data_IF_061709358892
#
_entry.id   IF_061709358892
#
_cell.length_a   1.000
_cell.length_b   1.000
_cell.length_c   1.000
_cell.angle_alpha   90.00
_cell.angle_beta   90.00
_cell.angle_gamma   90.00
#
_symmetry.space_group_name_H-M   'P 1'
#
loop_
_entity.id
_entity.type
_entity.pdbx_description
1 polymer ?
#
# COMPACT_ATOMS: atom_id res chain seq x y z
N UNK A 1 -19.13 2.76 -11.00
CA UNK A 1 -19.93 2.60 -10.72
C UNK A 1 -19.39 2.81 -8.90
N UNK A 2 -20.85 3.26 -8.48
CA UNK A 2 -20.33 4.09 -7.17
C UNK A 2 -20.17 3.32 -6.32
N UNK A 3 -19.51 3.15 -5.07
CA UNK A 3 -18.84 2.54 -3.93
C UNK A 3 -20.09 2.34 -2.95
N UNK A 4 -20.95 1.21 -3.53
CA UNK A 4 -21.94 0.49 -3.09
C UNK A 4 -22.50 -1.29 -3.73
N UNK A 5 -22.22 -2.03 -2.29
CA UNK A 5 -22.21 -3.10 -2.19
C UNK A 5 -23.86 -3.81 -2.79
N UNK A 6 -24.96 -3.24 -3.10
CA UNK A 6 -26.00 -4.14 -3.36
C UNK A 6 -25.89 -3.89 -5.00
N UNK A 7 -25.63 -2.27 -5.31
CA UNK A 7 -25.39 -2.12 -7.03
C UNK A 7 -24.23 -2.98 -7.44
N UNK A 8 -23.12 -2.96 -6.97
CA UNK A 8 -22.04 -3.94 -7.44
C UNK A 8 -22.14 -5.11 -7.44
N UNK A 9 -22.80 -5.67 -6.68
CA UNK A 9 -22.90 -7.23 -6.58
C UNK A 9 -24.53 -7.68 -7.78
N UNK A 10 -24.99 -6.86 -8.13
CA UNK A 10 -26.43 -6.74 -9.41
C UNK A 10 -24.95 -6.60 -10.31
N UNK A 11 -24.50 -5.77 -10.55
CA UNK A 11 -23.64 -6.05 -11.73
C UNK A 11 -22.48 -6.82 -12.19
N UNK A 12 -22.14 -7.41 -11.21
CA UNK A 12 -21.21 -8.45 -11.47
C UNK A 12 -21.87 -10.00 -11.61
N UNK A 13 -23.12 -9.81 -10.78
CA UNK A 13 -23.84 -10.88 -11.69
C UNK A 13 -24.57 -10.84 -13.13
N UNK A 14 -24.32 -9.42 -13.38
CA UNK A 14 -24.90 -9.75 -14.44
C UNK A 14 -23.56 -9.89 -15.64
N UNK A 15 -22.52 -9.50 -15.15
CA UNK A 15 -21.26 -9.40 -15.94
C UNK A 15 -20.85 -10.90 -15.93
N UNK A 16 -20.88 -11.65 -14.86
CA UNK A 16 -20.52 -13.15 -14.35
C UNK A 16 -21.32 -13.95 -15.39
N UNK A 17 -22.72 -13.65 -15.84
CA UNK A 17 -23.24 -14.50 -16.56
C UNK A 17 -23.05 -14.73 -18.06
N UNK A 18 -22.57 -13.53 -18.33
CA UNK A 18 -22.50 -12.97 -19.70
C UNK A 18 -20.66 -12.82 -20.30
N UNK A 19 -19.99 -12.74 -19.63
CA UNK A 19 -18.55 -12.41 -19.64
C UNK A 19 -18.32 -14.29 -20.38
N UNK A 20 -16.96 -13.94 -20.92
CA UNK A 20 -16.60 -15.07 -21.72
C UNK A 20 -16.09 -15.72 -20.64
N UNK A 21 -16.45 -17.34 -20.73
CA UNK A 21 -15.50 -18.47 -19.91
C UNK A 21 -13.92 -18.36 -18.96
N UNK A 22 -12.99 -17.49 -20.34
CA UNK A 22 -11.68 -17.16 -19.67
C UNK A 22 -11.50 -15.63 -19.49
N UNK A 23 -12.82 -15.19 -19.32
CA UNK A 23 -11.91 -13.73 -18.99
C UNK A 23 -12.03 -13.41 -17.53
N UNK A 24 -10.73 -12.82 -16.84
CA UNK A 24 -11.19 -11.89 -15.79
C UNK A 24 -11.71 -11.15 -15.08
N UNK A 25 -12.97 -10.78 -14.14
CA UNK A 25 -14.03 -10.22 -14.11
C UNK A 25 -13.16 -9.47 -13.03
N UNK A 26 -12.26 -8.28 -12.78
CA UNK A 26 -12.20 -7.25 -12.00
C UNK A 26 -12.58 -6.03 -11.54
N UNK A 27 -13.22 -5.73 -10.51
CA UNK A 27 -13.62 -4.48 -9.77
C UNK A 27 -12.51 -3.38 -9.18
N UNK A 28 -12.37 -1.95 -9.94
CA UNK A 28 -12.01 -1.09 -9.54
C UNK A 28 -11.90 -0.33 -8.25
N UNK A 29 -12.66 -1.10 -7.11
CA UNK A 29 -13.64 -0.69 -5.79
C UNK A 29 -12.04 -0.38 -5.02
N UNK A 30 -12.69 0.94 -3.89
CA UNK A 30 -11.51 0.95 -3.38
C UNK A 30 -10.99 0.07 -2.31
N UNK A 31 -12.44 -0.33 -1.32
CA UNK A 31 -12.83 -0.88 -0.22
C UNK A 31 -13.32 -1.71 -0.07
N UNK A 32 -14.38 -2.17 -0.81
CA UNK A 32 -15.33 -3.26 -0.86
C UNK A 32 -14.56 -4.69 -0.83
N UNK A 33 -14.85 -5.64 0.40
CA UNK A 33 -14.76 -6.82 -0.13
C UNK A 33 -14.95 -7.64 -1.35
N UNK A 34 -14.33 -8.41 -2.06
CA UNK A 34 -14.25 -8.88 -3.02
C UNK A 34 -15.40 -10.28 -3.12
N UNK A 35 -14.84 -10.49 -2.05
CA UNK A 35 -16.05 -11.64 -1.75
C UNK A 35 -17.50 -11.65 -1.79
N UNK A 36 -17.69 -10.38 -0.89
CA UNK A 36 -18.92 -9.63 -0.72
C UNK A 36 -19.59 -9.37 -2.35
N UNK A 37 -18.82 -8.48 -3.07
CA UNK A 37 -19.26 -8.06 -4.57
C UNK A 37 -20.01 -9.09 -5.28
N UNK A 38 -18.85 -10.43 -5.17
CA UNK A 38 -19.01 -11.31 -6.42
C UNK A 38 -19.61 -12.72 -5.58
N UNK A 39 -20.30 -12.29 -4.52
CA UNK A 39 -20.78 -13.26 -3.74
C UNK A 39 -21.58 -14.35 -4.55
N UNK A 40 -22.50 -13.34 -5.93
CA UNK A 40 -23.97 -13.93 -6.47
C UNK A 40 -23.38 -14.07 -7.91
N UNK A 41 -21.58 -13.63 -8.19
CA UNK A 41 -21.20 -14.13 -9.30
C UNK A 41 -21.07 -15.70 -10.03
N UNK A 42 -21.54 -15.71 -11.24
CA UNK A 42 -21.38 -16.92 -11.77
C UNK A 42 -19.62 -17.16 -11.76
N UNK A 43 -18.52 -18.78 -11.85
CA UNK A 43 -17.84 -18.63 -11.59
C UNK A 43 -16.46 -17.63 -11.31
N UNK A 44 -17.02 -17.50 -9.69
CA UNK A 44 -16.50 -16.35 -8.41
C UNK A 44 -14.93 -16.90 -8.66
N UNK A 45 -14.33 -17.64 -9.30
CA UNK A 45 -12.62 -18.35 -9.33
C UNK A 45 -11.85 -17.26 -10.08
N UNK A 46 -12.75 -16.74 -10.85
CA UNK A 46 -11.95 -15.83 -12.03
C UNK A 46 -12.00 -14.47 -11.78
N UNK A 47 -12.96 -13.51 -10.36
CA UNK A 47 -13.05 -12.54 -9.95
C UNK A 47 -12.49 -12.08 -8.60
N UNK A 48 -11.99 -10.90 -8.67
CA UNK A 48 -11.17 -10.42 -8.07
C UNK A 48 -11.38 -9.15 -7.64
N UNK A 49 -10.77 -8.29 -6.95
CA UNK A 49 -10.42 -6.23 -7.16
C UNK A 49 -8.87 -6.21 -7.95
N UNK A 50 -9.08 -5.22 -8.75
CA UNK A 50 -7.71 -4.47 -9.00
C UNK A 50 -7.98 -3.22 -9.01
N UNK A 51 -7.63 -2.91 -8.06
CA UNK A 51 -7.29 -1.14 -7.46
C UNK A 51 -5.87 -0.22 -7.93
N UNK A 52 -6.54 0.48 -8.85
CA UNK A 52 -5.61 1.19 -9.56
C UNK A 52 -5.46 2.82 -8.51
N UNK A 53 -4.40 3.26 -8.53
CA UNK A 53 -4.14 4.89 -7.61
C UNK A 53 -4.43 5.65 -8.78
N UNK A 54 -5.04 6.65 -7.95
CA UNK A 54 -4.98 8.22 -9.44
C UNK A 54 -3.62 8.52 -8.60
N UNK A 55 -3.70 9.74 -10.04
CA UNK A 55 -4.41 9.66 -11.46
C UNK A 55 -3.29 8.35 -11.99
N UNK A 56 -4.65 7.05 -12.68
CA UNK A 56 -4.27 6.07 -13.11
C UNK A 56 -3.41 5.72 -14.33
N UNK A 57 -3.33 7.03 -15.42
CA UNK A 57 -2.07 7.32 -15.83
C UNK A 57 -0.86 7.79 -16.05
N UNK A 58 -0.29 8.04 -14.45
CA UNK A 58 1.25 8.53 -13.56
C UNK A 58 1.25 6.83 -12.77
N UNK A 59 0.35 6.57 -12.19
CA UNK A 59 0.68 6.15 -10.80
C UNK A 59 0.57 4.72 -11.32
N UNK A 60 1.57 3.38 -11.68
CA UNK A 60 1.59 2.32 -12.25
C UNK A 60 1.19 1.23 -11.33
N UNK A 61 1.44 1.72 -10.09
CA UNK A 61 0.68 0.26 -9.09
C UNK A 61 -0.74 0.02 -8.95
N UNK A 62 -0.82 -1.23 -8.85
CA UNK A 62 -2.40 -1.74 -8.73
C UNK A 62 -2.61 -2.87 -7.79
N UNK A 63 -3.23 -2.41 -6.79
CA UNK A 63 -3.46 -3.77 -5.77
C UNK A 63 -4.54 -5.06 -6.48
N UNK A 64 -4.11 -6.08 -6.57
CA UNK A 64 -4.58 -7.07 -7.27
C UNK A 64 -5.35 -7.69 -5.67
N UNK A 65 -6.31 -8.20 -5.16
CA UNK A 65 -7.07 -8.50 -4.11
C UNK A 65 -8.09 -9.48 -4.60
N UNK A 66 -7.63 -10.64 -3.84
CA UNK A 66 -8.31 -12.13 -4.05
C UNK A 66 -9.58 -12.16 -3.23
N UNK A 67 -10.82 -12.25 -3.96
CA UNK A 67 -11.95 -13.27 -2.73
C UNK A 67 -11.85 -14.38 -2.43
N UNK A 68 -12.49 -14.80 -1.10
CA UNK A 68 -12.32 -16.63 -0.85
C UNK A 68 -12.25 -17.70 -1.66
N UNK A 69 -12.86 -17.26 -2.99
CA UNK A 69 -13.22 -18.22 -4.13
C UNK A 69 -12.40 -17.72 -5.15
N UNK A 70 -11.61 -16.70 -5.21
CA UNK A 70 -10.73 -16.54 -6.12
C UNK A 70 -9.16 -17.33 -6.24
N UNK A 71 -9.39 -18.09 -7.36
CA UNK A 71 -8.20 -19.16 -8.16
C UNK A 71 -6.62 -18.28 -8.00
N UNK A 72 -6.00 -19.41 -7.59
CA UNK A 72 -4.40 -18.94 -8.44
C UNK A 72 -4.22 -18.48 -9.92
N UNK A 73 -4.70 -19.86 -10.54
CA UNK A 73 -4.90 -19.09 -11.45
C UNK A 73 -5.14 -18.32 -12.48
N UNK A 74 -6.14 -17.62 -11.92
CA UNK A 74 -6.78 -15.87 -12.21
C UNK A 74 -6.22 -14.87 -11.66
N UNK A 75 -5.67 -15.81 -10.50
CA UNK A 75 -4.16 -14.40 -10.23
C UNK A 75 -3.24 -14.35 -10.93
N UNK A 76 -2.65 -15.18 -10.87
CA UNK A 76 -1.53 -14.96 -12.16
C UNK A 76 -1.55 -14.75 -13.34
N UNK A 77 -3.15 -14.65 -13.91
CA UNK A 77 -3.28 -14.71 -14.95
C UNK A 77 -3.62 -13.15 -14.95
N UNK A 78 -4.29 -12.51 -13.75
CA UNK A 78 -3.90 -10.94 -13.68
C UNK A 78 -3.00 -9.85 -13.77
N UNK A 79 -1.96 -10.74 -12.73
CA UNK A 79 -0.47 -10.48 -12.56
C UNK A 79 0.09 -10.41 -13.67
N UNK A 80 0.11 -11.35 -14.84
CA UNK A 80 0.81 -11.14 -16.21
C UNK A 80 0.18 -10.14 -16.74
N UNK A 81 -1.40 -9.56 -17.38
CA UNK A 81 -1.69 -9.04 -17.37
C UNK A 81 -1.67 -7.63 -17.19
N UNK A 82 -1.66 -7.51 -16.09
CA UNK A 82 -1.09 -5.81 -15.51
C UNK A 82 0.47 -5.46 -15.57
N UNK A 83 0.77 -6.20 -15.71
CA UNK A 83 2.46 -6.28 -16.03
C UNK A 83 2.50 -5.86 -18.14
N UNK A 84 1.69 -6.45 -18.69
CA UNK A 84 1.84 -6.53 -20.02
C UNK A 84 1.39 -4.88 -20.51
N UNK A 85 1.24 -4.34 -19.58
CA UNK A 85 0.18 -2.83 -20.10
C UNK A 85 1.06 -1.75 -18.62
N UNK A 86 2.15 -2.20 -18.65
CA UNK A 86 3.40 -1.80 -17.60
C UNK A 86 2.63 -1.51 -16.35
N UNK A 87 1.72 -1.60 -15.54
CA UNK A 87 1.16 -1.79 -14.31
C UNK A 87 2.70 -2.32 -13.30
N UNK A 88 2.33 -2.35 -12.18
CA UNK A 88 3.08 -2.82 -11.21
C UNK A 88 2.00 -3.14 -10.44
N UNK A 89 1.71 -4.76 -10.38
CA UNK A 89 0.47 -5.21 -9.18
C UNK A 89 1.04 -5.79 -8.07
N UNK A 90 0.49 -5.03 -7.23
CA UNK A 90 0.83 -5.56 -5.57
C UNK A 90 -0.42 -6.74 -5.65
N UNK A 91 0.10 -7.67 -5.49
CA UNK A 91 -0.34 -8.80 -5.07
C UNK A 91 -0.94 -9.36 -3.52
N UNK A 92 -2.18 -8.90 -3.27
CA UNK A 92 -2.76 -9.03 -2.02
C UNK A 92 -2.83 -10.15 -1.81
N UNK A 93 -2.37 -10.86 -0.68
CA UNK A 93 -3.02 -12.83 -0.09
C UNK A 93 -3.84 -12.82 0.53
N UNK A 94 -4.69 -11.55 1.18
CA UNK A 94 -6.50 -11.94 1.49
C UNK A 94 -6.75 -10.61 1.42
N UNK A 95 -8.22 -10.82 1.22
CA UNK A 95 -9.27 -9.33 1.29
C UNK A 95 -9.39 -9.14 2.51
N UNK A 96 -8.89 -7.74 2.64
CA UNK A 96 -9.00 -6.70 3.68
C UNK A 96 -9.56 -5.88 3.10
N UNK A 97 -10.93 -4.68 4.59
CA UNK A 97 -11.45 -3.68 4.27
C UNK A 97 -10.13 -2.64 3.82
N UNK A 98 -10.57 -1.71 2.52
CA UNK A 98 -9.29 -0.96 2.35
C UNK A 98 -8.27 -0.99 1.87
N UNK A 99 -8.06 -2.76 1.55
CA UNK A 99 -6.59 -2.74 1.05
C UNK A 99 -5.36 -3.05 1.92
N UNK A 100 -4.47 -2.66 1.13
CA UNK A 100 -3.43 -1.97 1.87
C UNK A 100 -2.75 -1.08 2.00
N UNK A 101 -2.95 -0.03 0.61
CA UNK A 101 -3.03 1.60 0.36
C UNK A 101 -3.53 2.02 1.11
N UNK A 102 -5.50 2.06 1.29
CA UNK A 102 -6.15 2.88 1.47
C UNK A 102 -6.30 3.01 3.21
N UNK A 103 -5.65 1.32 3.56
CA UNK A 103 -5.58 1.33 5.17
C UNK A 103 -4.26 2.60 5.55
N UNK A 104 -3.35 2.45 4.39
CA UNK A 104 -2.12 3.23 5.58
C UNK A 104 -2.73 4.28 5.58
N UNK A 105 -2.93 4.98 4.28
CA UNK A 105 -3.33 6.08 4.00
C UNK A 105 -4.21 7.00 5.16
N UNK A 106 -5.46 5.66 5.19
CA UNK A 106 -6.86 6.22 6.24
C UNK A 106 -6.04 6.17 7.79
N UNK A 107 -4.72 5.84 7.68
CA UNK A 107 -4.06 5.95 9.24
C UNK A 107 -3.59 6.66 9.40
N UNK A 108 -2.87 7.40 8.55
CA UNK A 108 -2.02 9.00 8.44
C UNK A 108 -3.32 9.98 8.36
N UNK A 109 -4.27 9.91 7.28
CA UNK A 109 -5.24 10.69 7.61
C UNK A 109 -5.83 11.03 8.76
N UNK A 110 -6.52 9.45 9.79
CA UNK A 110 -6.67 10.07 11.06
C UNK A 110 -6.18 10.81 12.08
N UNK A 111 -4.87 10.83 12.07
CA UNK A 111 -3.46 10.98 12.60
C UNK A 111 -3.75 12.47 12.12
N UNK A 112 -3.74 13.05 11.39
CA UNK A 112 -3.60 14.35 10.27
C UNK A 112 -4.94 15.13 11.31
N UNK A 113 -5.85 14.38 11.53
CA UNK A 113 -7.25 14.82 11.56
C UNK A 113 -7.13 15.19 13.38
N UNK A 114 -6.60 13.96 14.05
CA UNK A 114 -6.63 14.33 15.42
C UNK A 114 -5.78 15.69 15.63
N UNK A 115 -4.38 15.89 15.38
CA UNK A 115 -3.43 17.00 15.53
C UNK A 115 -3.79 18.26 14.87
N UNK A 116 -4.85 18.39 14.24
CA UNK A 116 -5.65 19.66 13.47
C UNK A 116 -6.67 19.86 14.40
N UNK A 117 -7.30 18.75 14.79
CA UNK A 117 -8.36 18.96 15.86
C UNK A 117 -8.00 19.58 17.16
N UNK A 118 -6.97 19.19 17.77
CA UNK A 118 -6.21 19.61 18.59
C UNK A 118 -5.59 20.84 18.94
N UNK A 119 -5.55 21.03 17.32
CA UNK A 119 -4.60 22.78 17.86
C UNK A 119 -3.03 22.75 17.28
N UNK A 120 -2.42 21.59 17.30
CA UNK A 120 -1.01 21.11 17.48
C UNK A 120 -0.14 21.63 15.82
N UNK A 121 -0.74 21.70 14.77
CA UNK A 121 -0.46 22.27 13.90
C UNK A 121 -1.45 22.23 13.00
N UNK A 122 -1.01 23.53 11.86
CA UNK A 122 -2.18 23.56 10.15
C UNK A 122 -2.01 22.26 9.60
N UNK A 123 -3.24 22.61 8.36
CA UNK A 123 -2.61 21.24 7.49
C UNK A 123 -1.34 21.81 6.05
N UNK A 124 -0.84 23.17 6.49
CA UNK A 124 0.14 23.18 5.21
C UNK A 124 2.00 22.62 6.19
N UNK A 125 1.44 22.88 7.84
CA UNK A 125 2.74 22.02 8.17
C UNK A 125 2.94 20.98 8.33
N UNK A 126 1.51 19.65 8.51
CA UNK A 126 1.80 18.22 8.31
C UNK A 126 1.93 18.14 6.93
N UNK A 127 0.93 18.62 6.16
CA UNK A 127 2.08 18.30 4.90
C UNK A 127 3.58 18.32 4.34
N UNK A 128 3.82 19.69 5.04
CA UNK A 128 4.92 19.57 4.90
C UNK A 128 6.41 18.76 5.77
N UNK A 129 5.58 18.60 6.84
CA UNK A 129 6.54 17.40 7.51
C UNK A 129 6.11 16.16 7.29
N UNK A 130 5.54 16.01 6.23
CA UNK A 130 5.11 14.73 4.77
C UNK A 130 6.27 14.80 4.18
N UNK A 131 6.18 15.77 3.47
CA UNK A 131 7.12 15.96 1.94
C UNK A 131 8.45 16.53 2.32
N UNK A 132 8.63 16.57 2.89
CA UNK A 132 10.25 17.23 4.05
C UNK A 132 10.61 16.02 4.53
N UNK A 133 10.06 15.01 4.98
CA UNK A 133 10.37 14.07 6.71
C UNK A 133 10.31 12.79 5.18
N UNK A 134 9.43 12.05 5.79
CA UNK A 134 9.36 10.42 5.18
C UNK A 134 8.84 10.40 3.80
N UNK A 135 8.09 11.13 3.88
CA UNK A 135 7.76 11.12 1.90
C UNK A 135 9.01 11.67 1.23
N UNK A 136 9.75 11.95 1.31
CA UNK A 136 11.22 12.38 0.48
C UNK A 136 11.77 10.50 0.65
N UNK A 137 11.61 10.07 1.40
CA UNK A 137 12.17 8.29 1.02
C UNK A 137 10.87 7.39 0.61
N UNK A 138 9.64 7.62 0.82
CA UNK A 138 8.97 6.77 0.45
C UNK A 138 8.25 6.52 -1.31
N UNK A 139 9.04 7.33 -1.72
CA UNK A 139 8.44 6.80 -3.72
C UNK A 139 9.55 5.94 -4.15
N UNK A 140 11.14 5.66 -3.18
CA UNK A 140 11.85 4.74 -3.62
C UNK A 140 11.88 3.89 -2.67
N UNK A 141 11.10 3.42 -1.06
CA UNK A 141 11.17 2.58 0.25
C UNK A 141 10.01 2.83 0.59
N UNK A 142 9.26 2.03 0.86
CA UNK A 142 8.16 1.69 2.07
C UNK A 142 8.86 2.43 3.79
N UNK A 143 7.63 1.98 4.73
CA UNK A 143 8.30 2.31 5.82
C UNK A 143 9.08 1.24 6.29
N UNK A 144 8.56 -0.74 5.90
CA UNK A 144 9.61 -1.73 6.18
C UNK A 144 11.11 -0.90 6.34
N UNK A 145 11.55 -1.11 4.82
CA UNK A 145 12.52 -0.73 4.34
C UNK A 145 13.16 0.32 5.03
N UNK A 146 12.60 1.11 5.58
CA UNK A 146 13.10 2.64 5.69
C UNK A 146 13.58 1.99 7.59
N UNK A 147 13.17 1.38 7.91
CA UNK A 147 13.14 1.03 9.13
C UNK A 147 14.05 0.18 9.18
N UNK A 148 14.25 -0.65 8.40
CA UNK A 148 15.41 -1.80 8.52
C UNK A 148 16.36 -0.89 8.14
N UNK A 149 16.53 -0.19 7.23
CA UNK A 149 17.77 1.22 7.46
C UNK A 149 18.25 1.36 8.58
N UNK A 150 17.07 2.22 9.08
CA UNK A 150 17.16 2.97 10.25
C UNK A 150 17.76 1.75 11.66
N UNK A 151 18.03 0.90 11.33
CA UNK A 151 18.38 -0.53 12.45
C UNK A 151 20.05 -0.83 12.41
N UNK A 152 20.74 0.29 11.35
CA UNK A 152 22.24 0.53 11.37
C UNK A 152 22.65 -1.20 10.73
N UNK A 153 23.73 -1.85 10.56
CA UNK A 153 24.61 -2.97 10.50
C UNK A 153 23.45 -3.91 10.58
N UNK A 154 22.47 -4.02 11.83
CA UNK A 154 21.56 -5.23 12.28
C UNK A 154 20.12 -4.96 11.47
N UNK A 155 19.86 -3.90 10.93
CA UNK A 155 18.53 -3.73 10.34
C UNK A 155 17.73 -3.88 11.00
N UNK A 156 16.37 -4.44 10.67
CA UNK A 156 15.11 -4.72 10.84
C UNK A 156 15.02 -5.38 12.98
N UNK A 157 16.23 -6.43 12.74
CA UNK A 157 16.49 -6.94 14.46
C UNK A 157 16.69 -5.68 15.04
N UNK A 158 17.85 -5.03 14.95
CA UNK A 158 18.17 -3.72 16.12
C UNK A 158 17.15 -2.86 16.45
N UNK A 159 16.15 -2.58 14.81
CA UNK A 159 14.91 -1.70 14.70
C UNK A 159 13.68 -1.98 15.82
N UNK A 160 13.36 -3.25 15.90
CA UNK A 160 12.22 -3.71 16.93
C UNK A 160 12.98 -3.96 18.19
N UNK A 161 14.03 -4.90 18.37
CA UNK A 161 14.45 -4.22 19.46
C UNK A 161 14.57 -3.37 20.14
N UNK A 162 14.87 -2.25 19.77
CA UNK A 162 15.38 -0.61 20.55
C UNK A 162 14.05 0.32 20.27
N UNK A 163 13.36 0.16 19.24
CA UNK A 163 12.58 1.16 18.84
C UNK A 163 11.02 0.17 19.39
N UNK A 164 10.85 -1.16 19.57
CA UNK A 164 9.66 -1.49 19.66
C UNK A 164 9.03 -1.12 20.87
N UNK A 165 9.79 -0.90 22.19
CA UNK A 165 8.68 -0.70 22.88
C UNK A 165 8.00 0.86 23.05
N UNK A 166 8.40 1.72 22.16
CA UNK A 166 7.94 3.20 21.77
C UNK A 166 6.26 2.64 21.10
N UNK A 167 6.00 1.79 20.81
CA UNK A 167 4.83 1.58 20.42
C UNK A 167 3.92 1.33 21.39
N UNK A 168 4.58 1.58 22.90
CA UNK A 168 3.61 1.69 24.21
C UNK A 168 3.29 3.13 24.06
N UNK A 169 4.45 3.83 23.40
CA UNK A 169 4.11 5.44 23.88
C UNK A 169 2.80 6.24 23.08
N UNK A 170 1.89 7.11 23.51
CA UNK A 170 1.23 7.52 22.95
C UNK A 170 1.32 8.95 22.49
N UNK A 171 1.99 8.17 21.42
CA UNK A 171 2.46 9.17 20.18
C UNK A 171 1.34 9.06 18.55
N UNK A 172 -0.11 8.56 19.24
CA UNK A 172 -0.88 8.09 18.15
C UNK A 172 -2.20 7.63 18.79
N UNK A 173 -3.41 7.51 18.08
CA UNK A 173 -4.91 7.27 18.75
C UNK A 173 -4.95 6.22 18.16
N UNK A 174 -4.04 5.45 17.73
CA UNK A 174 -3.90 4.02 16.84
C UNK A 174 -3.52 3.15 18.05
N UNK A 175 -4.48 2.07 18.56
CA UNK A 175 -3.83 1.11 19.39
C UNK A 175 -2.52 0.22 18.77
N UNK A 176 -1.81 0.20 19.28
CA UNK A 176 -0.36 -0.39 18.95
C UNK A 176 -0.12 -2.02 18.60
N UNK A 177 0.23 -2.71 17.83
CA UNK A 177 0.27 -4.16 17.77
C UNK A 177 1.32 -4.64 18.65
N UNK A 178 0.63 -5.90 19.49
CA UNK A 178 1.60 -6.84 20.40
C UNK A 178 3.13 -7.40 19.61
N UNK A 179 4.33 -6.77 20.00
CA UNK A 179 5.51 -7.32 19.09
C UNK A 179 5.65 -8.62 19.89
N UNK A 180 4.99 -9.86 19.16
CA UNK A 180 5.12 -11.64 19.44
C UNK A 180 6.18 -11.42 18.91
N UNK A 181 6.64 -12.63 19.28
CA UNK A 181 7.93 -13.07 18.58
C UNK A 181 7.45 -13.65 17.03
N UNK A 182 6.21 -14.33 16.52
CA UNK A 182 5.74 -14.36 14.94
C UNK A 182 5.69 -13.42 14.13
N UNK A 183 5.36 -12.22 15.04
CA UNK A 183 5.03 -10.91 14.14
C UNK A 183 6.78 -9.91 14.01
N UNK A 184 7.68 -10.05 15.05
CA UNK A 184 8.95 -9.95 14.95
C UNK A 184 9.48 -10.35 13.52
N UNK A 185 9.38 -12.12 13.73
CA UNK A 185 9.92 -13.13 12.35
C UNK A 185 9.73 -12.70 11.49
N UNK A 186 8.08 -11.94 11.52
CA UNK A 186 7.64 -12.17 9.62
C UNK A 186 8.07 -10.93 9.57
N UNK A 187 8.24 -9.97 9.83
CA UNK A 187 8.79 -8.22 9.48
C UNK A 187 10.58 -8.46 9.43
N UNK A 188 11.13 -9.42 9.63
CA UNK A 188 12.91 -9.38 9.84
C UNK A 188 12.58 -10.35 8.35
N UNK A 189 12.18 -11.17 8.10
CA UNK A 189 12.09 -12.26 7.10
C UNK A 189 11.89 -11.35 5.76
N UNK A 190 10.75 -10.43 6.29
CA UNK A 190 10.12 -9.94 4.65
C UNK A 190 11.22 -9.03 4.32
N UNK A 191 11.99 -8.01 5.73
CA UNK A 191 12.36 -6.75 4.93
C UNK A 191 13.71 -7.41 4.66
N UNK A 192 14.63 -8.36 4.82
CA UNK A 192 15.55 -9.19 4.13
C UNK A 192 15.74 -9.62 2.95
N UNK A 193 13.67 -10.07 2.77
CA UNK A 193 13.40 -10.65 1.35
C UNK A 193 13.11 -9.27 0.30
N UNK A 194 13.09 -8.18 0.67
CA UNK A 194 13.19 -6.63 0.04
C UNK A 194 14.06 -6.20 0.04
N UNK A 195 14.94 -6.65 0.60
CA UNK A 195 16.43 -6.06 0.65
C UNK A 195 17.37 -6.41 -0.82
N UNK A 196 16.83 -7.81 -1.07
CA UNK A 196 17.39 -8.89 -2.54
C UNK A 196 19.25 -9.05 -1.76
N UNK A 197 19.12 -9.02 -0.82
CA UNK A 197 20.82 -9.41 -0.38
C UNK A 197 21.44 -8.29 -0.21
N UNK A 198 20.81 -7.20 -1.21
CA UNK A 198 21.63 -6.02 -0.73
C UNK A 198 21.89 -5.76 0.96
N UNK A 199 23.44 -4.91 1.63
CA UNK A 199 23.54 -5.05 2.76
C UNK A 199 22.76 -3.26 3.02
N UNK A 200 22.17 -3.03 4.31
CA UNK A 200 22.10 -1.78 4.48
C UNK A 200 22.82 -0.77 4.19
N UNK A 201 23.90 -0.45 3.84
CA UNK A 201 24.83 0.51 3.50
C UNK A 201 24.79 0.60 1.99
N UNK A 202 24.51 -0.50 1.19
CA UNK A 202 24.11 -0.62 -0.11
C UNK A 202 23.16 0.38 -0.36
N UNK A 203 21.55 -0.13 0.40
CA UNK A 203 20.27 0.49 0.01
C UNK A 203 20.42 1.65 0.66
N UNK A 204 21.16 2.27 1.61
CA UNK A 204 21.50 3.63 1.80
C UNK A 204 22.02 4.66 0.75
N UNK A 205 23.03 4.06 -0.01
CA UNK A 205 23.68 4.92 -0.99
C UNK A 205 22.30 5.08 -2.38
N UNK A 206 22.20 3.80 -2.51
CA UNK A 206 21.06 3.83 -3.79
C UNK A 206 19.99 4.58 -3.20
N UNK A 207 19.39 5.02 -1.92
CA UNK A 207 18.82 6.30 -1.26
C UNK A 207 19.18 7.32 -1.45
N UNK A 208 20.32 7.42 -1.42
CA UNK A 208 20.90 9.06 -0.95
C UNK A 208 20.89 9.54 -2.50
N UNK A 209 21.67 8.46 -3.47
CA UNK A 209 21.60 9.07 -5.17
C UNK A 209 20.20 9.25 -5.52
N UNK A 210 19.08 8.74 -4.99
CA UNK A 210 17.54 8.91 -5.48
C UNK A 210 17.15 10.25 -4.91
N UNK A 211 17.66 10.36 -3.33
CA UNK A 211 16.74 11.60 -3.10
C UNK A 211 17.69 13.44 -3.45
N UNK A 212 19.00 12.98 -4.12
CA UNK A 212 19.67 13.76 -4.49
C UNK A 212 18.99 14.16 -6.21
N UNK A 213 18.61 13.73 -6.58
CA UNK A 213 17.91 13.62 -7.92
C UNK A 213 16.23 14.08 -7.56
N UNK A 214 15.91 13.63 -6.87
CA UNK A 214 14.37 13.80 -6.25
C UNK A 214 14.26 15.62 -5.86
N UNK A 215 15.34 15.77 -5.28
CA UNK A 215 15.39 17.29 -4.65
C UNK A 215 15.52 18.22 -5.49
N UNK A 216 16.56 18.04 -6.83
CA UNK A 216 16.19 18.70 -7.96
C UNK A 216 15.31 18.44 -8.89
N UNK A 217 14.59 17.94 -8.83
CA UNK A 217 13.09 17.18 -9.40
C UNK A 217 11.96 18.61 -8.59
N UNK A 218 11.74 18.49 -7.33
CA UNK A 218 11.36 19.13 -6.63
C UNK A 218 11.59 20.26 -6.85
N UNK A 219 12.26 20.83 -6.35
CA UNK A 219 13.35 22.60 -6.53
C UNK A 219 12.81 23.33 -7.95
N UNK A 220 12.54 22.29 -9.23
CA UNK A 220 12.20 22.80 -10.33
C UNK A 220 10.71 22.80 -10.68
N UNK A 221 9.89 22.33 -9.69
CA UNK A 221 8.61 22.54 -9.50
C UNK A 221 7.85 22.78 -8.31
N UNK A 222 8.61 23.47 -8.02
CA UNK A 222 8.06 24.13 -6.37
C UNK A 222 7.43 25.77 -6.48
N UNK A 223 8.30 25.91 -6.95
CA UNK A 223 7.26 27.19 -7.94
C UNK A 223 6.25 27.74 -8.55
N UNK A 224 5.97 26.38 -9.30
CA UNK A 224 4.79 26.00 -10.48
C UNK A 224 3.58 25.55 -8.92
N UNK A 225 3.88 25.39 -8.19
CA UNK A 225 2.82 24.98 -6.91
C UNK A 225 2.25 26.15 -6.16
N UNK A 226 3.41 26.85 -5.72
CA UNK A 226 3.57 27.83 -4.44
C UNK A 226 3.13 28.91 -4.97
N UNK A 227 2.98 29.14 -6.19
CA UNK A 227 2.41 30.52 -7.47
C UNK A 227 0.92 30.13 -7.88
#
# INVERSE_FOLDING_TARGET
ATENYSLKTKLMNIIGKYAKKNAIISSSSSGLLPTRIYSKCKNPERTMIGHPFNPVYMCPGVEVVPGKKTSKKYLNKANKFYKSISMNPIMVQKELPGYLSDRLQEALWREGLHIINEGYATTEELDRAIEDGPGMRWSLMGTFLTFHLAGGKAGMKHMLEQFGPALKLPWTKLKAPKLSKKLSSRVIAGTKKQAKGKSVTMISNIRDQYLVELQKLRKKYENKLRK
#
